data_IF_888169026885
#
_entry.id   IF_888169026885
#
_cell.length_a   1.000
_cell.length_b   1.000
_cell.length_c   1.000
_cell.angle_alpha   90.00
_cell.angle_beta   90.00
_cell.angle_gamma   90.00
#
_symmetry.space_group_name_H-M   'P 1'
#
loop_
_entity.id
_entity.type
_entity.pdbx_description
1 polymer ?
#
# COMPACT_ATOMS: atom_id res chain seq x y z
N UNK A 1 52.39 -22.27 46.43
CA UNK A 1 50.67 -22.87 45.34
C UNK A 1 50.00 -22.49 45.36
N UNK A 2 49.17 -20.86 44.91
CA UNK A 2 48.01 -20.69 44.31
C UNK A 2 47.62 -21.42 43.56
N UNK A 3 45.90 -22.08 43.41
CA UNK A 3 45.19 -22.64 42.90
C UNK A 3 45.08 -21.56 41.85
N UNK A 4 44.75 -21.70 40.50
CA UNK A 4 44.27 -20.89 39.48
C UNK A 4 42.44 -20.88 40.00
N UNK A 5 42.29 -19.38 39.89
CA UNK A 5 41.08 -19.61 39.70
C UNK A 5 39.62 -20.24 38.80
N UNK A 6 39.36 -21.37 38.81
CA UNK A 6 38.13 -21.81 38.24
C UNK A 6 37.58 -20.66 37.38
N UNK A 7 37.73 -20.47 35.72
CA UNK A 7 36.78 -19.79 35.15
C UNK A 7 35.13 -19.78 35.03
N UNK A 8 34.01 -19.46 35.57
CA UNK A 8 32.63 -19.72 35.74
C UNK A 8 32.08 -20.28 34.21
N UNK A 9 31.79 -21.62 34.62
CA UNK A 9 31.06 -22.47 33.31
C UNK A 9 30.24 -21.46 32.48
N UNK A 10 30.71 -21.55 31.19
CA UNK A 10 30.50 -20.44 30.19
C UNK A 10 28.83 -20.30 29.96
N UNK A 11 28.14 -19.11 30.40
CA UNK A 11 26.32 -18.98 30.11
C UNK A 11 26.47 -19.62 28.29
N UNK A 12 25.13 -20.58 28.33
CA UNK A 12 24.96 -20.50 27.08
C UNK A 12 24.84 -19.52 26.38
N UNK A 13 25.35 -19.36 24.82
CA UNK A 13 25.51 -18.16 23.88
C UNK A 13 24.27 -17.14 23.98
N UNK A 14 23.99 -16.29 24.41
CA UNK A 14 22.83 -15.28 24.15
C UNK A 14 22.57 -15.35 22.72
N UNK A 15 20.62 -16.04 23.07
CA UNK A 15 20.27 -16.29 21.78
C UNK A 15 20.08 -14.87 20.86
N UNK A 16 20.32 -14.90 19.88
CA UNK A 16 19.75 -13.14 19.08
C UNK A 16 19.00 -13.62 18.68
N UNK A 17 18.49 -12.05 19.20
CA UNK A 17 16.81 -11.18 19.58
C UNK A 17 16.52 -10.56 18.12
N UNK A 18 15.60 -10.65 17.28
CA UNK A 18 14.78 -10.34 16.59
C UNK A 18 13.78 -9.34 16.58
N UNK A 19 13.67 -8.41 16.66
CA UNK A 19 12.00 -7.45 16.90
C UNK A 19 11.98 -7.05 15.25
N UNK A 20 10.65 -6.97 15.33
CA UNK A 20 10.15 -7.33 14.08
C UNK A 20 8.87 -5.66 14.48
N UNK A 21 8.75 -4.54 13.32
CA UNK A 21 8.26 -3.68 13.37
C UNK A 21 6.77 -3.78 12.24
N UNK A 22 5.56 -3.54 13.04
CA UNK A 22 4.70 -4.16 12.15
C UNK A 22 4.36 -5.63 12.34
N UNK A 23 2.73 -5.63 12.00
CA UNK A 23 2.19 -6.64 12.26
C UNK A 23 1.22 -6.94 10.81
N UNK A 24 2.11 -6.74 9.28
CA UNK A 24 0.94 -6.87 8.43
C UNK A 24 1.56 -8.24 7.59
N UNK A 25 1.08 -8.70 6.72
CA UNK A 25 1.07 -9.75 5.96
C UNK A 25 2.47 -10.28 5.84
N UNK A 26 3.31 -9.25 5.14
CA UNK A 26 4.95 -9.28 5.17
C UNK A 26 5.59 -9.69 6.13
N UNK A 27 5.23 -9.20 7.43
CA UNK A 27 5.43 -9.78 8.63
C UNK A 27 5.37 -10.95 9.08
N UNK A 28 3.79 -11.41 8.73
CA UNK A 28 3.29 -13.00 9.00
C UNK A 28 3.86 -14.07 8.00
N UNK A 29 4.28 -13.81 6.92
CA UNK A 29 5.42 -14.85 6.26
C UNK A 29 6.74 -14.66 6.78
N UNK A 30 6.96 -13.61 7.48
CA UNK A 30 8.77 -13.83 8.02
C UNK A 30 8.79 -14.29 9.29
N UNK A 31 7.25 -14.06 9.50
CA UNK A 31 7.43 -14.87 11.15
C UNK A 31 7.31 -16.41 11.21
N UNK A 32 6.73 -16.37 10.06
CA UNK A 32 6.61 -18.14 9.86
C UNK A 32 7.78 -19.05 8.95
N UNK A 33 8.35 -18.22 8.67
CA UNK A 33 9.75 -18.86 8.13
C UNK A 33 10.83 -18.96 9.24
N UNK A 34 10.45 -18.35 10.30
CA UNK A 34 11.42 -18.37 11.80
C UNK A 34 10.66 -19.54 12.63
N UNK A 35 9.56 -19.13 12.34
CA UNK A 35 8.86 -20.24 13.69
C UNK A 35 9.98 -21.13 14.03
N UNK A 36 10.34 -22.31 12.86
CA UNK A 36 11.15 -23.53 13.52
C UNK A 36 12.37 -23.10 14.52
N UNK A 37 12.78 -21.99 14.12
CA UNK A 37 14.25 -21.52 14.74
C UNK A 37 13.97 -20.81 16.08
N UNK A 38 12.84 -20.36 16.40
CA UNK A 38 12.42 -20.11 17.76
C UNK A 38 11.78 -21.26 18.86
N UNK A 39 11.44 -21.85 17.96
CA UNK A 39 11.06 -22.95 18.50
C UNK A 39 11.59 -24.40 19.31
N UNK A 40 13.06 -24.16 18.46
CA UNK A 40 14.55 -24.81 18.51
C UNK A 40 14.83 -24.39 19.42
N UNK A 41 14.61 -22.87 20.20
CA UNK A 41 15.46 -21.72 21.08
C UNK A 41 16.76 -21.02 20.38
N UNK A 42 16.57 -21.43 19.17
CA UNK A 42 18.15 -20.95 18.65
C UNK A 42 17.69 -19.03 18.24
N UNK A 43 17.00 -18.76 18.37
CA UNK A 43 16.62 -16.99 18.46
C UNK A 43 15.43 -17.01 19.30
N UNK A 44 15.24 -15.40 19.29
CA UNK A 44 14.01 -14.45 20.59
C UNK A 44 13.68 -13.70 19.09
N UNK A 45 12.18 -13.82 19.31
CA UNK A 45 11.41 -13.23 17.82
C UNK A 45 10.42 -12.52 18.98
N UNK A 46 10.43 -10.86 18.85
CA UNK A 46 9.44 -10.55 19.22
C UNK A 46 8.94 -9.57 18.36
N UNK A 47 7.38 -9.83 17.81
CA UNK A 47 6.64 -9.04 17.20
C UNK A 47 5.51 -7.91 17.69
N UNK A 48 5.86 -6.68 16.64
CA UNK A 48 5.15 -5.45 17.27
C UNK A 48 3.94 -4.56 16.39
N UNK A 49 3.08 -4.92 16.61
CA UNK A 49 1.68 -4.23 15.60
C UNK A 49 1.52 -3.63 16.86
N UNK A 50 1.17 -1.93 15.78
CA UNK A 50 -0.15 -0.91 16.13
C UNK A 50 -1.69 -1.13 16.20
N UNK A 51 -1.64 -2.41 15.48
CA UNK A 51 -3.12 -2.55 15.32
C UNK A 51 -3.44 -3.28 16.49
N UNK A 52 -4.97 -3.72 16.93
CA UNK A 52 -5.13 -4.65 18.16
C UNK A 52 -5.08 -6.30 17.32
N UNK A 53 -5.44 -5.93 16.50
CA UNK A 53 -5.41 -7.50 15.56
C UNK A 53 -4.39 -8.16 15.14
N UNK A 54 -4.50 -9.47 15.00
CA UNK A 54 -3.09 -10.32 14.41
C UNK A 54 -3.14 -9.87 13.05
N UNK A 55 -1.51 -10.29 12.27
CA UNK A 55 -1.57 -10.37 11.06
C UNK A 55 -2.90 -10.70 9.80
N UNK A 56 -3.69 -10.14 9.43
CA UNK A 56 -4.44 -10.37 8.22
C UNK A 56 -4.19 -10.24 7.06
N UNK A 57 -5.12 -10.97 5.95
CA UNK A 57 -5.07 -10.84 4.73
C UNK A 57 -5.78 -9.44 4.00
N UNK A 58 -4.79 -8.45 4.03
CA UNK A 58 -5.51 -7.02 3.99
C UNK A 58 -5.88 -6.64 2.44
N UNK A 59 -5.59 -7.41 1.49
CA UNK A 59 -5.78 -7.43 -0.16
C UNK A 59 -7.06 -8.18 0.23
N UNK A 60 -8.18 -8.61 0.80
CA UNK A 60 -9.60 -8.69 1.07
C UNK A 60 -10.19 -7.64 1.90
N UNK A 61 -9.56 -6.53 2.23
CA UNK A 61 -10.54 -5.59 3.09
C UNK A 61 -11.15 -4.87 2.32
N UNK A 62 -11.40 -4.97 1.05
CA UNK A 62 -12.71 -4.25 -0.02
C UNK A 62 -14.11 -5.40 0.34
N UNK A 63 -13.57 -6.49 0.21
CA UNK A 63 -14.53 -7.51 0.33
C UNK A 63 -14.93 -7.70 1.61
N UNK A 64 -14.32 -7.24 3.32
CA UNK A 64 -14.59 -7.39 4.31
C UNK A 64 -15.78 -5.94 4.48
N UNK A 65 -15.24 -4.86 3.65
CA UNK A 65 -16.02 -3.93 3.58
C UNK A 65 -17.39 -3.96 2.76
N UNK A 66 -17.62 -4.64 1.93
CA UNK A 66 -19.21 -4.68 1.53
C UNK A 66 -19.65 -5.89 2.03
N UNK A 67 -19.37 -6.49 2.92
CA UNK A 67 -19.70 -8.27 3.69
C UNK A 67 -19.63 -9.31 2.88
N UNK A 68 -18.75 -9.92 2.19
CA UNK A 68 -18.33 -10.58 0.95
C UNK A 68 -17.54 -11.81 1.83
N UNK A 69 -16.80 -11.06 3.22
CA UNK A 69 -15.79 -12.24 3.79
C UNK A 69 -15.76 -11.66 5.17
N UNK A 70 -15.54 -12.25 6.15
CA UNK A 70 -15.47 -12.07 7.38
C UNK A 70 -14.37 -12.06 8.06
N UNK A 71 -13.81 -11.57 8.53
CA UNK A 71 -11.91 -11.26 9.47
C UNK A 71 -11.72 -12.39 9.78
N UNK A 72 -12.26 -13.28 10.50
CA UNK A 72 -11.73 -14.46 10.58
C UNK A 72 -11.23 -15.23 9.54
N UNK A 73 -11.99 -15.11 8.03
CA UNK A 73 -11.47 -15.86 7.34
C UNK A 73 -10.42 -15.23 6.87
N UNK A 74 -9.67 -14.16 7.18
CA UNK A 74 -8.37 -13.25 6.58
C UNK A 74 -7.50 -13.95 7.17
N UNK A 75 -7.44 -14.68 8.68
CA UNK A 75 -6.64 -14.36 9.21
C UNK A 75 -5.15 -15.20 8.64
N UNK A 76 -3.95 -14.71 8.91
CA UNK A 76 -2.37 -15.29 8.50
C UNK A 76 -1.82 -15.45 9.56
N UNK A 77 -2.16 -15.34 10.92
CA UNK A 77 -1.64 -15.77 11.74
C UNK A 77 -2.56 -16.32 13.28
N UNK A 78 -1.97 -17.12 13.88
CA UNK A 78 -2.77 -17.74 15.35
C UNK A 78 -2.29 -17.62 15.97
N UNK A 79 -2.19 -16.82 16.98
CA UNK A 79 -1.92 -16.19 18.52
C UNK A 79 -1.25 -17.60 19.07
N UNK A 80 -2.39 -17.88 19.39
CA UNK A 80 -1.67 -19.23 20.10
C UNK A 80 -0.88 -20.40 19.41
N UNK A 81 -0.41 -20.66 18.81
CA UNK A 81 0.21 -21.02 17.39
C UNK A 81 1.62 -20.20 17.80
N UNK A 82 1.92 -19.28 17.33
CA UNK A 82 2.64 -18.19 17.88
C UNK A 82 2.65 -18.54 19.24
N UNK A 83 2.25 -18.17 20.28
CA UNK A 83 2.76 -18.46 21.83
C UNK A 83 3.20 -19.89 21.91
N UNK A 84 2.68 -20.86 21.48
CA UNK A 84 3.32 -22.49 21.71
C UNK A 84 4.85 -22.23 20.85
N UNK A 85 5.06 -21.74 20.22
CA UNK A 85 6.27 -22.00 19.21
C UNK A 85 7.28 -20.78 19.85
N UNK A 86 6.67 -20.14 20.86
CA UNK A 86 8.13 -18.70 21.50
C UNK A 86 8.05 -17.40 20.90
N UNK A 87 6.97 -17.40 20.22
CA UNK A 87 7.18 -16.34 19.56
C UNK A 87 6.29 -15.26 20.22
N UNK A 88 7.29 -13.96 20.62
CA UNK A 88 6.21 -12.77 21.05
C UNK A 88 5.62 -11.66 20.72
N UNK A 89 3.93 -11.67 20.51
CA UNK A 89 3.65 -11.20 19.41
C UNK A 89 2.59 -9.71 20.78
N UNK A 90 2.84 -8.18 19.66
CA UNK A 90 2.64 -7.22 21.16
C UNK A 90 1.36 -6.55 19.80
N UNK A 91 0.12 -7.04 20.03
CA UNK A 91 -0.73 -6.29 19.17
C UNK A 91 -1.13 -4.79 20.05
N UNK A 92 -2.28 -4.19 19.57
CA UNK A 92 -2.18 -3.08 20.23
C UNK A 92 -1.13 -1.91 20.61
N UNK A 93 -0.20 -2.12 20.14
CA UNK A 93 1.43 -1.24 20.33
C UNK A 93 2.14 -1.20 19.72
N UNK A 94 2.04 0.78 19.64
CA UNK A 94 2.89 1.51 19.21
C UNK A 94 4.60 1.68 19.16
N UNK A 95 5.46 1.58 17.94
CA UNK A 95 6.71 2.02 18.42
C UNK A 95 6.69 3.54 18.00
N UNK A 96 7.29 4.34 19.06
CA UNK A 96 7.22 5.45 18.81
C UNK A 96 8.69 5.74 17.97
N UNK A 97 10.05 4.78 18.37
CA UNK A 97 11.02 5.58 18.07
C UNK A 97 12.22 4.04 17.83
N UNK A 98 13.15 4.55 16.81
CA UNK A 98 14.23 3.33 17.04
C UNK A 98 15.66 4.31 17.26
N UNK A 99 15.82 3.64 18.87
CA UNK A 99 17.15 3.99 18.96
C UNK A 99 18.82 3.03 18.72
N UNK A 100 19.00 3.74 17.75
CA UNK A 100 20.06 2.57 17.24
C UNK A 100 21.44 2.56 17.64
N UNK A 101 21.57 3.50 18.57
CA UNK A 101 23.34 3.58 19.47
C UNK A 101 22.72 2.64 20.75
N UNK A 102 21.72 2.58 21.21
CA UNK A 102 21.44 1.71 22.37
C UNK A 102 20.85 0.42 21.66
N UNK A 103 20.54 0.53 20.01
CA UNK A 103 20.25 -0.96 19.95
C UNK A 103 18.73 -1.12 20.15
N UNK A 104 17.65 -0.61 20.44
CA UNK A 104 16.56 -0.53 21.20
C UNK A 104 15.26 0.05 20.23
N UNK A 105 14.17 -0.85 20.15
CA UNK A 105 12.85 0.28 20.07
C UNK A 105 12.26 0.89 21.24
N UNK A 106 11.38 1.90 21.07
CA UNK A 106 10.83 2.64 22.14
C UNK A 106 9.75 2.67 21.80
N UNK A 107 9.01 1.78 22.53
CA UNK A 107 7.05 1.90 22.64
C UNK A 107 6.33 2.90 23.06
N UNK A 108 5.30 2.91 22.35
CA UNK A 108 4.91 4.46 22.92
C UNK A 108 4.30 4.51 23.97
N UNK A 109 4.41 3.41 25.11
CA UNK A 109 4.43 3.94 26.68
C UNK A 109 5.46 4.05 27.53
N UNK A 110 6.75 4.26 26.56
CA UNK A 110 8.10 4.46 27.35
C UNK A 110 8.96 3.06 26.97
N UNK A 111 8.17 2.04 26.83
CA UNK A 111 8.84 0.22 27.20
C UNK A 111 10.09 0.50 25.99
N UNK A 112 10.78 -0.31 26.49
CA UNK A 112 12.63 -0.62 25.84
C UNK A 112 12.80 -1.96 25.32
N UNK A 113 12.68 -2.04 23.75
CA UNK A 113 13.08 -3.44 23.38
C UNK A 113 14.35 -3.36 22.82
N UNK A 114 15.22 -4.02 23.70
CA UNK A 114 16.42 -3.89 22.74
C UNK A 114 16.41 -5.83 21.60
N UNK A 115 17.50 -5.25 20.78
CA UNK A 115 17.67 -5.93 19.30
C UNK A 115 18.65 -5.81 18.95
N UNK A 116 19.55 -7.59 18.47
CA UNK A 116 20.12 -7.76 17.56
C UNK A 116 20.04 -7.41 16.09
N UNK A 117 18.62 -7.76 15.60
CA UNK A 117 18.60 -7.89 14.42
C UNK A 117 16.62 -6.77 14.63
N UNK A 118 16.56 -5.87 13.50
CA UNK A 118 15.49 -4.97 13.56
C UNK A 118 15.16 -5.16 12.31
N UNK A 119 13.64 -5.41 12.31
CA UNK A 119 12.83 -5.79 10.77
C UNK A 119 11.56 -4.57 10.92
N UNK A 120 11.75 -4.03 9.71
CA UNK A 120 10.95 -2.68 9.67
C UNK A 120 9.54 -3.38 8.67
N UNK A 121 8.37 -3.83 9.31
CA UNK A 121 7.84 -4.66 8.40
C UNK A 121 6.33 -3.24 8.61
N UNK A 122 6.23 -1.71 8.35
CA UNK A 122 5.70 -1.07 8.82
C UNK A 122 4.70 -1.07 7.89
N UNK A 123 4.80 -1.52 6.85
CA UNK A 123 3.62 -1.06 4.98
C UNK A 123 3.30 0.00 4.83
N UNK A 124 2.73 0.60 4.10
CA UNK A 124 1.72 1.96 3.99
C UNK A 124 0.82 2.18 4.35
N UNK A 125 0.64 3.75 4.91
CA UNK A 125 -0.36 4.45 5.01
C UNK A 125 -1.23 4.61 3.87
N UNK A 126 -2.60 4.69 3.58
CA UNK A 126 -3.28 5.58 2.71
C UNK A 126 -2.89 7.02 2.66
N UNK A 127 -3.03 7.47 1.70
CA UNK A 127 -2.41 8.56 1.07
C UNK A 127 -3.90 9.62 0.96
N UNK A 128 -3.68 10.54 1.59
CA UNK A 128 -4.97 11.35 1.84
C UNK A 128 -4.63 12.63 0.70
N UNK A 129 -5.62 12.96 -0.64
CA UNK A 129 -4.90 13.91 -1.32
C UNK A 129 -6.01 15.25 -0.23
N UNK A 130 -4.62 16.29 -0.65
CA UNK A 130 -5.12 17.62 -0.31
C UNK A 130 -6.33 18.51 -1.04
N UNK A 131 -7.41 18.47 -0.27
CA UNK A 131 -8.76 18.93 -1.21
C UNK A 131 -9.07 19.87 -0.18
N UNK A 132 -9.85 21.23 -0.71
CA UNK A 132 -10.35 21.97 0.23
C UNK A 132 -11.30 20.90 0.79
N UNK A 133 -11.80 21.17 2.02
CA UNK A 133 -12.11 21.01 3.39
C UNK A 133 -11.99 19.34 3.82
N UNK A 134 -10.92 18.67 3.00
CA UNK A 134 -10.33 18.11 3.79
C UNK A 134 -9.34 18.72 4.86
N UNK A 135 -9.33 18.04 6.04
CA UNK A 135 -7.72 18.47 6.67
C UNK A 135 -6.61 17.35 6.92
N UNK A 136 -5.97 17.01 6.02
CA UNK A 136 -5.35 16.14 5.88
C UNK A 136 -3.71 16.42 6.59
N UNK A 137 -4.01 16.25 8.22
CA UNK A 137 -3.08 16.13 8.63
C UNK A 137 -1.89 14.85 8.10
N UNK A 138 -0.75 15.73 7.66
CA UNK A 138 -0.04 14.15 7.08
C UNK A 138 0.05 13.02 8.46
N UNK A 139 0.23 13.18 9.39
CA UNK A 139 0.90 12.05 10.63
C UNK A 139 -0.45 11.88 11.21
N UNK A 140 -1.49 12.67 11.09
CA UNK A 140 -3.09 12.11 11.54
C UNK A 140 -3.98 12.28 10.79
N UNK A 141 -4.39 12.45 10.18
CA UNK A 141 -5.77 12.83 9.02
C UNK A 141 -6.63 12.32 9.66
N UNK A 142 -7.03 13.40 10.15
CA UNK A 142 -8.76 13.82 10.52
C UNK A 142 -9.71 13.71 9.50
N UNK A 143 -9.76 13.09 8.94
CA UNK A 143 -11.15 13.08 8.19
C UNK A 143 -12.72 13.15 8.71
N UNK A 144 -13.52 14.29 7.73
CA UNK A 144 -15.16 14.46 8.22
C UNK A 144 -15.92 13.25 8.16
N UNK A 145 -16.61 13.53 9.17
CA UNK A 145 -17.81 12.40 8.73
C UNK A 145 -18.46 11.93 7.27
N UNK A 146 -18.29 10.96 7.00
CA UNK A 146 -18.88 9.99 6.05
C UNK A 146 -17.42 9.99 4.81
N UNK A 147 -16.83 10.48 5.32
CA UNK A 147 -15.00 10.14 4.72
C UNK A 147 -14.18 9.18 5.15
N UNK A 148 -13.82 8.38 4.76
CA UNK A 148 -12.56 7.33 4.69
C UNK A 148 -11.66 6.87 3.65
N UNK A 149 -10.65 6.30 4.12
CA UNK A 149 -9.47 5.24 3.41
C UNK A 149 -10.03 4.53 3.53
N UNK A 150 -9.48 3.24 2.55
CA UNK A 150 -9.93 1.69 2.91
C UNK A 150 -8.38 1.56 3.16
N UNK A 151 -8.06 1.11 3.73
CA UNK A 151 -6.76 0.36 4.20
C UNK A 151 -7.12 -0.82 5.78
N UNK A 152 -7.48 -0.69 6.56
CA UNK A 152 -7.99 -1.74 7.71
C UNK A 152 -9.62 -2.05 8.05
N UNK A 153 -9.36 -2.62 8.83
CA UNK A 153 -10.79 -3.57 9.42
C UNK A 153 -11.42 -2.40 9.82
N UNK A 154 -11.67 -0.98 10.69
CA UNK A 154 -12.65 0.00 11.07
C UNK A 154 -12.62 0.75 9.73
N UNK A 155 -11.49 0.64 8.67
CA UNK A 155 -12.33 1.59 7.45
C UNK A 155 -13.23 0.64 6.92
N UNK A 156 -12.97 -0.84 6.62
CA UNK A 156 -13.82 -1.73 5.85
C UNK A 156 -15.25 -1.73 6.75
N UNK A 157 -15.35 -1.43 8.20
CA UNK A 157 -16.55 -1.06 8.77
C UNK A 157 -17.47 -0.45 8.27
N UNK A 158 -16.70 1.14 7.94
CA UNK A 158 -17.25 2.05 7.55
C UNK A 158 -18.04 1.69 6.04
N UNK A 159 -17.17 1.28 5.61
CA UNK A 159 -17.69 0.78 4.03
C UNK A 159 -18.64 0.23 4.46
N UNK A 160 -18.96 -0.77 5.02
CA UNK A 160 -20.24 -1.56 5.40
C UNK A 160 -21.17 -0.74 5.42
N UNK A 161 -21.38 -0.48 6.66
CA UNK A 161 -22.02 0.53 6.78
C UNK A 161 -22.91 1.81 5.80
N UNK A 162 -21.72 1.86 4.94
CA UNK A 162 -22.90 2.82 3.74
C UNK A 162 -23.09 2.15 2.77
N UNK A 163 -22.74 0.75 2.60
CA UNK A 163 -23.37 -0.31 2.02
C UNK A 163 -24.18 -0.60 1.94
N UNK A 164 -24.89 -1.04 3.47
CA UNK A 164 -25.86 -1.92 4.07
C UNK A 164 -26.98 -0.37 4.01
N UNK A 165 -26.35 0.58 4.09
CA UNK A 165 -27.50 1.76 3.79
C UNK A 165 -27.77 2.16 2.71
N UNK A 166 -27.62 1.43 1.51
CA UNK A 166 -27.67 2.24 0.14
C UNK A 166 -27.29 2.54 -0.23
N UNK A 167 -26.21 3.77 0.57
CA UNK A 167 -25.84 5.03 0.05
C UNK A 167 -24.89 5.07 -1.32
N UNK A 168 -25.07 6.41 -1.52
CA UNK A 168 -24.12 7.39 -2.88
C UNK A 168 -22.72 7.00 -2.21
N UNK A 169 -21.57 6.33 -3.30
CA UNK A 169 -20.83 6.10 -2.64
C UNK A 169 -19.79 6.94 -3.64
N UNK A 170 -19.14 8.06 -3.52
CA UNK A 170 -18.18 8.41 -4.77
C UNK A 170 -16.50 7.68 -4.15
N UNK A 171 -15.82 6.95 -5.07
CA UNK A 171 -14.26 6.34 -4.90
C UNK A 171 -13.63 7.53 -5.64
N UNK A 172 -12.72 8.02 -4.64
CA UNK A 172 -11.42 9.06 -5.28
C UNK A 172 -10.42 8.25 -5.55
N UNK A 173 -9.90 8.15 -6.66
CA UNK A 173 -8.91 7.37 -7.40
C UNK A 173 -9.49 6.00 -8.04
N UNK A 174 -8.65 5.97 -9.80
CA UNK A 174 -8.78 5.18 -10.56
C UNK A 174 -7.94 3.65 -10.18
N UNK A 175 -7.32 3.63 -9.46
CA UNK A 175 -6.49 2.46 -8.62
C UNK A 175 -7.11 0.95 -8.36
N UNK A 176 -6.39 0.14 -8.44
CA UNK A 176 -6.87 -1.46 -8.55
C UNK A 176 -7.80 -1.45 -7.04
N UNK A 177 -7.30 -1.27 -6.13
CA UNK A 177 -8.47 -1.06 -4.56
C UNK A 177 -9.58 -0.43 -5.10
N UNK A 178 -9.76 1.01 -5.48
CA UNK A 178 -10.30 1.93 -5.65
C UNK A 178 -11.65 1.35 -6.46
N UNK A 179 -11.31 0.25 -7.85
CA UNK A 179 -12.15 0.29 -8.59
C UNK A 179 -12.58 -1.44 -8.18
N UNK A 180 -11.94 -2.26 -7.41
CA UNK A 180 -12.51 -3.46 -6.75
C UNK A 180 -13.54 -2.82 -5.59
N UNK A 181 -13.06 -2.29 -4.55
CA UNK A 181 -14.21 -1.67 -3.86
C UNK A 181 -15.86 -1.03 -4.75
N UNK A 182 -15.61 -0.27 -5.32
CA UNK A 182 -16.65 0.25 -6.12
C UNK A 182 -17.36 -0.70 -6.63
N UNK A 183 -16.55 -1.57 -7.43
CA UNK A 183 -17.21 -2.78 -8.09
C UNK A 183 -18.41 -3.61 -7.23
N UNK A 184 -17.64 -4.22 -6.42
CA UNK A 184 -17.92 -4.61 -5.17
C UNK A 184 -18.90 -3.90 -4.28
N UNK A 185 -19.18 -2.76 -4.30
CA UNK A 185 -19.88 -2.16 -3.25
C UNK A 185 -21.32 -1.58 -4.48
N UNK A 186 -20.69 -2.13 -5.48
CA UNK A 186 -22.16 -1.52 -6.62
C UNK A 186 -23.19 -3.06 -6.97
N UNK A 187 -22.31 -3.98 -7.13
CA UNK A 187 -22.64 -5.33 -7.20
C UNK A 187 -23.61 -5.61 -5.48
N UNK A 188 -22.96 -5.09 -4.76
CA UNK A 188 -24.09 -4.93 -2.99
C UNK A 188 -24.71 -3.78 -3.28
N UNK A 189 -25.00 -3.56 -4.36
CA UNK A 189 -26.59 -2.91 -4.04
C UNK A 189 -26.36 -1.24 -4.01
N UNK A 190 -25.31 -0.20 -3.57
CA UNK A 190 -24.58 1.02 -3.69
C UNK A 190 -24.83 1.34 -4.89
N UNK A 191 -24.88 2.70 -4.92
CA UNK A 191 -24.58 3.88 -6.45
C UNK A 191 -23.54 3.81 -5.71
N UNK A 192 -22.66 3.69 -6.94
CA UNK A 192 -21.37 4.10 -6.78
C UNK A 192 -20.69 4.64 -7.93
N UNK A 193 -20.09 5.83 -8.10
CA UNK A 193 -19.25 6.86 -8.74
C UNK A 193 -17.70 6.91 -8.39
N UNK A 194 -16.91 6.26 -9.33
CA UNK A 194 -15.57 6.41 -9.21
C UNK A 194 -15.06 7.76 -9.95
N UNK A 195 -14.57 8.49 -9.20
CA UNK A 195 -13.80 9.58 -9.96
C UNK A 195 -12.37 9.04 -10.06
N UNK A 196 -12.11 9.65 -11.23
CA UNK A 196 -9.94 9.63 -11.34
C UNK A 196 -9.32 10.72 -11.97
N UNK A 197 -8.29 10.89 -12.18
CA UNK A 197 -7.08 11.78 -12.81
C UNK A 197 -7.76 11.01 -13.92
N UNK A 198 -7.17 11.68 -15.47
CA UNK A 198 -6.83 10.86 -16.70
C UNK A 198 -7.76 10.55 -17.42
N UNK A 199 -7.85 10.24 -18.35
CA UNK A 199 -8.62 9.65 -19.19
C UNK A 199 -9.37 8.13 -19.38
N UNK A 200 -8.44 7.53 -18.37
CA UNK A 200 -8.86 6.06 -18.16
C UNK A 200 -8.86 5.66 -16.86
N UNK A 201 -9.17 4.32 -16.67
CA UNK A 201 -8.96 4.08 -14.90
C UNK A 201 -7.48 2.93 -15.32
N UNK A 202 -7.10 2.54 -14.21
CA UNK A 202 -5.83 1.96 -14.24
C UNK A 202 -4.57 2.87 -15.32
N UNK A 203 -4.61 4.69 -15.50
CA UNK A 203 -3.77 4.84 -16.89
C UNK A 203 -2.19 4.45 -17.02
N UNK A 204 -1.53 4.31 -15.63
CA UNK A 204 -0.35 3.85 -15.50
C UNK A 204 -0.01 2.21 -15.65
N UNK A 205 -0.72 1.73 -15.82
CA UNK A 205 -0.68 -0.03 -15.77
C UNK A 205 -0.86 -0.92 -16.78
N UNK A 206 -2.17 -0.01 -17.66
CA UNK A 206 -3.02 -0.36 -18.56
C UNK A 206 -3.06 0.64 -20.01
N UNK A 207 -3.18 0.22 -21.18
CA UNK A 207 -2.92 1.23 -22.43
C UNK A 207 -4.55 1.14 -22.79
N UNK A 208 -4.66 2.50 -23.55
CA UNK A 208 -5.87 2.68 -23.82
C UNK A 208 -7.10 1.60 -24.62
N UNK A 209 -6.20 0.72 -25.17
CA UNK A 209 -7.52 0.14 -25.27
C UNK A 209 -7.88 -1.03 -23.84
N UNK A 210 -7.25 -1.04 -23.75
CA UNK A 210 -7.68 -1.68 -21.96
C UNK A 210 -8.41 -1.28 -20.96
N UNK A 211 -7.94 -0.26 -20.92
CA UNK A 211 -8.64 0.84 -20.25
C UNK A 211 -10.11 1.27 -20.55
N UNK A 212 -10.77 1.52 -21.96
CA UNK A 212 -11.48 1.46 -22.66
C UNK A 212 -12.38 0.36 -22.14
N UNK A 213 -11.44 -0.88 -22.65
CA UNK A 213 -12.53 -2.15 -22.09
C UNK A 213 -12.58 -2.26 -20.80
N UNK A 214 -12.11 -2.23 -19.65
CA UNK A 214 -12.45 -1.92 -17.85
C UNK A 214 -13.70 -0.51 -17.94
N UNK A 215 -13.21 0.49 -18.33
CA UNK A 215 -14.43 1.35 -18.51
C UNK A 215 -15.70 0.87 -18.98
N UNK A 216 -15.89 0.20 -20.01
CA UNK A 216 -16.94 -0.32 -20.61
C UNK A 216 -17.27 -1.46 -19.22
N UNK A 217 -16.87 -2.17 -18.83
CA UNK A 217 -16.97 -3.44 -17.72
C UNK A 217 -17.63 -2.58 -16.64
N UNK A 218 -16.85 -1.75 -16.27
CA UNK A 218 -17.52 -1.19 -14.91
C UNK A 218 -18.88 -0.32 -15.04
N UNK A 219 -19.17 -0.07 -15.99
CA UNK A 219 -20.46 1.05 -16.42
C UNK A 219 -21.55 -0.11 -16.39
N UNK A 220 -21.34 -1.06 -17.10
CA UNK A 220 -22.17 -2.26 -17.44
C UNK A 220 -22.74 -3.41 -16.14
N UNK A 221 -21.46 -2.78 -14.96
CA UNK A 221 -21.64 -3.36 -13.65
C UNK A 221 -22.54 -2.13 -12.51
N UNK A 222 -22.89 -1.59 -13.29
CA UNK A 222 -23.68 -0.03 -12.35
C UNK A 222 -22.83 1.05 -11.54
N UNK A 223 -21.55 0.74 -12.40
CA UNK A 223 -20.62 1.62 -11.59
C UNK A 223 -20.10 2.96 -12.60
N UNK A 224 -20.11 4.42 -12.22
CA UNK A 224 -20.43 5.80 -12.96
C UNK A 224 -18.66 5.23 -12.87
N UNK A 225 -18.51 6.62 -14.11
CA UNK A 225 -16.48 6.23 -13.92
C UNK A 225 -16.64 8.19 -14.68
N UNK A 226 -16.41 9.05 -13.64
CA UNK A 226 -16.08 10.37 -14.17
C UNK A 226 -13.81 10.03 -14.10
N UNK A 227 -14.20 10.43 -15.31
CA UNK A 227 -12.80 10.47 -15.74
C UNK A 227 -12.24 11.61 -16.70
N UNK A 228 -11.31 11.88 -16.32
CA UNK A 228 -10.34 13.40 -16.58
C UNK A 228 -10.71 14.64 -15.66
N UNK A 229 -11.38 14.16 -14.26
CA UNK A 229 -11.62 14.72 -13.41
C UNK A 229 -10.55 15.00 -12.39
N UNK A 230 -10.68 16.11 -11.85
CA UNK A 230 -9.95 16.35 -10.91
C UNK A 230 -10.87 16.72 -9.58
N UNK A 231 -10.53 16.12 -8.09
CA UNK A 231 -11.64 16.47 -7.02
C UNK A 231 -10.87 17.68 -6.43
N UNK A 232 -11.20 19.13 -6.62
CA UNK A 232 -10.63 20.12 -5.72
C UNK A 232 -11.29 20.48 -3.75
N UNK A 233 -12.17 19.48 -3.78
CA UNK A 233 -12.99 19.96 -2.40
C UNK A 233 -14.14 18.94 -2.05
N UNK A 234 -14.32 19.01 -0.67
CA UNK A 234 -15.90 18.23 -0.48
C UNK A 234 -16.49 19.21 -0.16
N UNK A 235 -17.78 19.79 0.08
CA UNK A 235 -18.70 20.16 1.24
C UNK A 235 -19.24 19.40 2.17
N UNK A 236 -19.62 19.97 2.96
CA UNK A 236 -20.68 18.92 4.22
C UNK A 236 -22.06 19.64 4.14
N UNK A 237 -22.79 19.27 3.56
CA UNK A 237 -24.27 19.77 4.04
C UNK A 237 -24.11 19.19 5.48
N UNK A 238 -26.07 19.63 6.06
CA UNK A 238 -26.43 19.48 6.97
C UNK A 238 -26.86 18.14 7.29
N UNK A 239 -26.93 17.14 5.99
CA UNK A 239 -26.91 15.41 6.31
C UNK A 239 -26.14 14.85 6.12
N UNK A 240 -24.78 15.47 6.27
CA UNK A 240 -23.08 15.01 6.10
C UNK A 240 -22.86 15.50 5.09
N UNK A 241 -21.21 14.92 4.28
CA UNK A 241 -20.78 15.12 3.40
C UNK A 241 -21.28 14.88 1.86
N UNK A 242 -21.75 15.58 0.97
CA UNK A 242 -22.22 15.92 0.18
C UNK A 242 -20.90 15.90 -0.79
N UNK A 243 -21.35 15.72 -2.25
CA UNK A 243 -20.93 14.96 -3.61
C UNK A 243 -19.21 16.40 -3.60
N UNK A 244 -17.78 15.51 -3.59
CA UNK A 244 -16.85 16.57 -3.71
C UNK A 244 -16.87 17.09 -4.82
N UNK A 245 -16.75 18.32 -4.98
CA UNK A 245 -17.24 19.11 -5.82
C UNK A 245 -15.76 19.10 -7.01
N UNK A 246 -16.48 18.66 -7.81
CA UNK A 246 -15.54 18.20 -9.23
C UNK A 246 -15.90 19.38 -10.38
N UNK A 247 -14.76 19.88 -10.51
CA UNK A 247 -14.70 20.68 -11.51
C UNK A 247 -14.16 20.40 -12.69
N UNK A 248 -14.57 19.94 -13.70
CA UNK A 248 -14.18 19.61 -14.93
C UNK A 248 -14.03 20.76 -15.48
N UNK A 249 -12.78 20.82 -15.85
CA UNK A 249 -12.20 22.16 -16.91
C UNK A 249 -12.19 21.40 -18.34
N UNK A 250 -13.62 20.88 -18.62
CA UNK A 250 -13.93 20.50 -20.20
C UNK A 250 -14.51 21.65 -20.94
N UNK A 251 -14.18 22.70 -21.69
CA UNK A 251 -14.81 23.35 -22.58
C UNK A 251 -14.91 23.06 -23.63
N UNK A 252 -15.60 22.62 -24.22
CA UNK A 252 -16.06 23.14 -25.61
C UNK A 252 -16.72 24.90 -25.72
N UNK A 253 -16.09 25.66 -26.40
CA UNK A 253 -16.51 26.99 -26.53
C UNK A 253 -17.43 27.02 -27.90
N UNK A 254 -18.79 27.24 -27.01
CA UNK A 254 -19.73 28.23 -27.84
C UNK A 254 -20.58 29.21 -27.39
N UNK A 255 -20.40 30.48 -27.54
CA UNK A 255 -21.03 31.51 -26.24
C UNK A 255 -22.43 31.85 -25.86
N UNK A 256 -22.80 32.03 -24.79
CA UNK A 256 -23.44 33.40 -25.16
C UNK A 256 -23.49 34.16 -23.87
N UNK A 257 -23.47 35.47 -24.03
CA UNK A 257 -23.54 36.48 -22.76
C UNK A 257 -23.94 36.24 -21.27
N UNK A 258 -23.57 36.93 -20.25
CA UNK A 258 -23.86 38.21 -20.00
C UNK A 258 -23.09 39.06 -19.48
N UNK A 259 -23.48 40.40 -19.56
CA UNK A 259 -23.16 41.82 -19.63
C UNK A 259 -23.41 42.60 -18.45
N UNK A 260 -22.58 43.41 -17.60
CA UNK A 260 -23.29 44.40 -17.02
C UNK A 260 -21.48 44.99 -17.26
N UNK A 261 -22.12 46.53 -18.14
CA UNK A 261 -20.90 47.75 -18.06
C UNK A 261 -21.30 48.75 -16.92
N UNK A 262 -21.02 49.70 -16.58
CA UNK A 262 -19.60 50.92 -16.65
C UNK A 262 -20.19 51.42 -15.61
N UNK A 263 -18.96 52.32 -14.77
CA UNK A 263 -18.01 53.19 -14.80
C UNK A 263 -18.20 54.52 -14.30
N UNK A 264 -17.28 55.69 -14.49
CA UNK A 264 -15.81 55.94 -14.92
C UNK A 264 -14.77 56.62 -13.71
N UNK A 265 -13.62 56.85 -14.09
CA UNK A 265 -12.66 57.83 -13.42
C UNK A 265 -12.54 59.10 -13.22
N UNK A 266 -11.31 59.64 -12.80
CA UNK A 266 -10.06 59.40 -12.82
C UNK A 266 -8.96 60.19 -12.06
N UNK A 267 -7.76 59.92 -12.11
CA UNK A 267 -6.72 60.73 -11.56
C UNK A 267 -6.00 59.94 -11.58
N UNK A 268 -4.25 60.60 -12.72
CA UNK A 268 -3.06 60.02 -13.14
C UNK A 268 -1.77 60.80 -12.24
N UNK A 269 -0.69 59.52 -12.61
CA UNK A 269 0.79 60.24 -13.19
C UNK A 269 1.35 58.34 -13.10
N UNK A 270 1.66 58.19 -14.49
CA UNK A 270 2.81 58.42 -14.96
C UNK A 270 3.95 57.70 -14.44
N UNK A 271 4.85 56.68 -15.18
CA UNK A 271 6.01 57.06 -15.80
C UNK A 271 5.96 55.21 -16.58
N UNK A 272 5.86 55.19 -17.73
CA UNK A 272 6.35 53.78 -18.74
C UNK A 272 6.67 52.22 -17.90
N UNK A 273 6.90 51.59 -18.73
CA UNK A 273 7.07 50.90 -20.22
C UNK A 273 8.28 49.69 -19.91
N UNK A 274 8.42 48.48 -19.49
CA UNK A 274 7.91 47.88 -20.51
C UNK A 274 8.33 46.26 -20.12
N UNK A 275 7.77 44.93 -20.56
CA UNK A 275 7.61 43.95 -19.91
C UNK A 275 8.62 42.64 -19.87
N UNK A 276 9.18 41.97 -19.20
CA UNK A 276 8.78 40.41 -19.52
C UNK A 276 8.69 39.41 -18.09
N UNK A 277 8.13 38.27 -18.32
CA UNK A 277 8.04 37.46 -17.50
C UNK A 277 9.23 36.51 -17.20
N UNK A 278 9.65 36.42 -15.64
CA UNK A 278 10.67 35.26 -15.41
C UNK A 278 10.37 35.43 -13.57
N UNK A 279 10.89 33.69 -13.69
CA UNK A 279 10.13 33.23 -12.11
C UNK A 279 11.28 33.64 -11.15
N UNK A 280 11.36 33.49 -9.93
CA UNK A 280 12.64 33.32 -8.86
C UNK A 280 12.41 31.92 -8.74
N UNK A 281 13.93 31.43 -8.68
CA UNK A 281 14.57 30.48 -7.83
C UNK A 281 15.70 31.34 -6.93
N UNK A 282 15.62 30.23 -5.23
CA UNK A 282 16.93 30.44 -5.04
C UNK A 282 17.46 29.15 -4.92
N UNK A 283 18.34 28.16 -4.91
CA UNK A 283 19.77 28.54 -4.68
C UNK A 283 20.40 28.22 -3.68
N UNK A 284 21.12 26.60 -3.91
CA UNK A 284 22.00 26.52 -2.67
C UNK A 284 23.01 25.95 -3.48
N UNK A 285 24.53 26.48 -3.37
CA UNK A 285 25.80 25.92 -3.87
C UNK A 285 26.42 24.72 -3.72
N UNK A 286 27.24 24.00 -4.50
CA UNK A 286 27.90 22.66 -4.76
C UNK A 286 29.66 22.93 -4.20
N UNK A 287 30.10 22.27 -3.32
CA UNK A 287 31.39 22.34 -3.21
C UNK A 287 31.94 20.65 -3.21
N UNK A 288 33.12 20.31 -3.49
CA UNK A 288 33.33 18.47 -3.93
C UNK A 288 34.45 18.43 -3.50
N UNK A 289 34.38 16.77 -2.71
CA UNK A 289 35.44 15.63 -2.31
C UNK A 289 36.27 15.26 -1.19
N UNK A 290 36.25 14.17 -1.17
CA UNK A 290 36.80 12.54 -1.71
C UNK A 290 35.89 11.50 -1.35
N UNK A 291 35.84 10.61 -1.65
CA UNK A 291 35.65 9.11 -1.21
C UNK A 291 36.57 8.52 -0.33
N UNK A 292 35.87 7.26 0.42
CA UNK A 292 35.56 5.78 -0.33
C UNK A 292 34.80 4.77 1.05
N UNK A 293 34.51 4.09 0.88
CA UNK A 293 33.39 3.10 1.10
C UNK A 293 32.67 2.54 2.01
N UNK A 294 31.27 2.32 1.98
CA UNK A 294 30.82 0.77 2.03
C UNK A 294 28.88 0.79 2.11
N UNK A 295 28.79 -0.31 0.96
CA UNK A 295 27.89 -0.83 1.68
C UNK A 295 26.37 -0.32 1.14
N UNK A 296 25.99 -0.96 -0.09
CA UNK A 296 24.33 -0.76 -0.59
C UNK A 296 22.88 -1.05 -0.02
N UNK A 297 22.05 0.30 -0.07
CA UNK A 297 21.01 0.24 -0.01
C UNK A 297 20.28 -0.03 -1.27
N UNK A 298 19.92 -1.21 -1.37
CA UNK A 298 18.63 -1.75 -3.28
C UNK A 298 17.47 -1.28 -2.64
N UNK A 299 17.06 -0.33 -3.29
CA UNK A 299 15.97 0.05 -3.47
C UNK A 299 15.21 -0.64 -4.47
N UNK A 300 13.85 -1.55 -4.77
CA UNK A 300 13.30 -2.04 -6.16
C UNK A 300 12.78 -0.30 -6.32
N UNK A 301 12.75 0.13 -8.00
CA UNK A 301 12.78 -0.51 -9.21
C UNK A 301 13.56 0.47 -9.57
N UNK A 302 14.51 0.48 -10.58
CA UNK A 302 14.58 1.40 -11.75
C UNK A 302 14.87 0.63 -13.22
N UNK A 303 14.54 1.03 -14.56
CA UNK A 303 13.92 0.06 -15.75
C UNK A 303 15.12 -0.17 -16.39
N UNK A 304 15.65 -1.33 -16.49
CA UNK A 304 16.21 -1.85 -17.65
C UNK A 304 15.59 -2.60 -18.98
N UNK A 305 16.79 -2.25 -19.67
CA UNK A 305 15.92 -1.88 -21.86
C UNK A 305 16.03 -3.73 -21.52
N UNK A 306 14.76 -3.84 -22.11
CA UNK A 306 14.15 -5.00 -23.05
C UNK A 306 14.81 -5.84 -24.31
N UNK A 307 15.41 -6.81 -24.59
CA UNK A 307 15.89 -7.51 -25.21
C UNK A 307 14.69 -8.20 -25.86
N UNK A 308 14.40 -8.42 -27.32
CA UNK A 308 13.50 -8.64 -28.28
C UNK A 308 13.72 -10.59 -28.17
N UNK A 309 12.70 -10.99 -28.33
CA UNK A 309 12.76 -11.98 -27.79
C UNK A 309 12.93 -13.26 -29.43
N UNK A 310 14.05 -13.99 -29.91
CA UNK A 310 13.56 -14.88 -31.15
C UNK A 310 12.95 -16.21 -30.79
N UNK A 311 11.98 -16.78 -31.05
CA UNK A 311 11.69 -18.22 -31.05
C UNK A 311 12.45 -19.04 -31.43
N UNK A 312 12.60 -20.12 -30.73
CA UNK A 312 12.49 -21.29 -31.99
C UNK A 312 11.87 -22.54 -30.39
N UNK A 313 11.06 -23.74 -31.34
CA UNK A 313 10.48 -24.31 -30.81
C UNK A 313 11.14 -25.79 -30.84
N UNK A 314 10.95 -26.58 -29.94
CA UNK A 314 10.69 -28.44 -30.06
C UNK A 314 11.14 -28.91 -28.81
N UNK A 315 10.53 -30.16 -28.60
CA UNK A 315 10.06 -30.63 -27.42
C UNK A 315 10.83 -32.15 -27.27
N UNK A 316 11.26 -32.56 -25.95
CA UNK A 316 11.66 -33.79 -25.93
C UNK A 316 11.77 -33.89 -24.52
N UNK A 317 11.21 -34.91 -23.11
CA UNK A 317 11.21 -36.71 -23.26
C UNK A 317 11.40 -36.50 -22.10
N UNK A 318 11.09 -37.91 -20.85
CA UNK A 318 10.79 -37.47 -19.45
C UNK A 318 11.95 -38.57 -19.12
N UNK A 319 12.62 -38.33 -17.77
CA UNK A 319 12.44 -39.38 -17.24
C UNK A 319 13.19 -39.34 -15.39
N UNK A 320 12.46 -40.15 -14.65
CA UNK A 320 12.82 -40.09 -13.13
C UNK A 320 13.89 -40.43 -12.90
N UNK A 321 13.99 -40.34 -11.19
CA UNK A 321 14.88 -41.42 -10.63
C UNK A 321 16.04 -40.53 -9.49
N UNK A 322 15.93 -39.71 -8.80
CA UNK A 322 16.54 -40.29 -6.79
C UNK A 322 18.02 -40.64 -6.67
N UNK A 323 18.30 -40.23 -5.83
CA UNK A 323 19.73 -40.18 -4.82
C UNK A 323 20.24 -38.75 -4.77
N UNK A 324 20.17 -38.86 -3.06
CA UNK A 324 21.28 -38.01 -2.42
C UNK A 324 22.17 -38.86 -1.64
N UNK A 325 23.30 -39.25 -1.01
CA UNK A 325 23.82 -38.06 -0.58
C UNK A 325 25.24 -37.70 -0.51
N UNK A 326 26.36 -37.12 0.53
CA UNK A 326 26.46 -36.56 1.20
C UNK A 326 27.17 -34.60 1.13
N UNK A 327 27.31 -33.97 2.63
CA UNK A 327 27.50 -32.97 3.19
C UNK A 327 29.17 -32.40 2.86
N UNK A 328 29.13 -31.34 2.45
CA UNK A 328 30.08 -30.56 3.35
C UNK A 328 29.89 -28.91 2.30
N UNK A 329 30.17 -27.95 3.09
CA UNK A 329 30.47 -26.52 2.57
C UNK A 329 30.11 -25.64 1.85
N UNK A 330 29.52 -24.78 2.91
CA UNK A 330 29.57 -23.08 2.73
C UNK A 330 28.41 -22.84 1.08
N UNK A 331 27.57 -21.93 1.43
CA UNK A 331 26.49 -20.95 0.33
C UNK A 331 26.35 -19.74 1.13
N UNK A 332 27.01 -19.03 0.33
CA UNK A 332 26.02 -17.33 0.45
C UNK A 332 24.64 -17.22 0.22
N UNK A 333 23.90 -16.54 0.94
CA UNK A 333 22.48 -16.69 0.90
C UNK A 333 22.39 -15.67 -0.61
N UNK A 334 22.86 -16.51 -1.43
CA UNK A 334 21.57 -16.14 -2.72
C UNK A 334 19.82 -16.41 -3.12
N UNK A 335 18.94 -15.47 -3.17
CA UNK A 335 17.73 -15.33 -2.67
C UNK A 335 17.10 -16.14 -4.45
N UNK A 336 16.22 -16.81 -4.75
CA UNK A 336 16.10 -17.11 -5.76
C UNK A 336 15.11 -15.98 -6.03
N UNK A 337 14.64 -15.77 -7.42
CA UNK A 337 14.35 -14.37 -7.78
C UNK A 337 12.92 -15.52 -7.60
N UNK A 338 11.43 -14.19 -7.48
CA UNK A 338 10.42 -15.18 -7.53
C UNK A 338 9.63 -14.63 -8.79
N UNK A 339 9.59 -15.60 -9.67
CA UNK A 339 8.58 -15.75 -10.83
C UNK A 339 7.14 -15.26 -10.60
N UNK A 340 6.60 -13.93 -11.49
CA UNK A 340 5.05 -13.79 -11.18
C UNK A 340 3.86 -14.61 -11.10
N UNK A 341 3.40 -14.78 -10.72
CA UNK A 341 1.94 -15.73 -10.35
C UNK A 341 1.26 -15.40 -11.64
N UNK A 342 0.87 -16.51 -12.40
CA UNK A 342 -0.20 -16.27 -13.27
C UNK A 342 -1.54 -17.22 -12.88
N UNK A 343 -2.57 -16.88 -12.11
CA UNK A 343 -3.84 -18.18 -12.30
C UNK A 343 -3.98 -18.04 -13.79
N UNK A 344 -4.18 -19.34 -14.44
CA UNK A 344 -4.90 -20.29 -15.34
C UNK A 344 -6.30 -20.69 -14.99
N UNK A 345 -7.14 -19.72 -15.28
CA UNK A 345 -8.45 -20.68 -15.39
C UNK A 345 -8.64 -21.50 -16.07
N UNK A 346 -9.66 -22.43 -16.05
CA UNK A 346 -9.93 -23.35 -17.12
C UNK A 346 -10.78 -22.67 -18.38
N UNK A 347 -10.37 -22.87 -19.73
CA UNK A 347 -11.56 -22.59 -20.62
C UNK A 347 -12.42 -23.07 -20.93
N UNK A 348 -13.33 -22.84 -21.11
CA UNK A 348 -14.85 -23.25 -21.50
C UNK A 348 -15.04 -23.54 -22.79
N UNK A 349 -14.74 -24.56 -23.57
CA UNK A 349 -15.23 -24.38 -25.21
C UNK A 349 -16.53 -24.37 -25.14
N UNK A 350 -16.77 -23.91 -26.30
CA UNK A 350 -17.74 -23.47 -26.55
C UNK A 350 -18.42 -24.08 -27.75
N UNK A 351 -19.49 -24.88 -27.66
CA UNK A 351 -19.88 -25.67 -28.95
C UNK A 351 -21.22 -24.79 -29.40
N UNK A 352 -21.46 -24.68 -30.41
CA UNK A 352 -22.58 -24.00 -31.48
C UNK A 352 -23.18 -25.21 -31.21
N UNK A 353 -25.03 -25.08 -31.31
CA UNK A 353 -26.05 -26.21 -31.66
C UNK A 353 -25.94 -25.77 -33.47
N UNK A 354 -25.80 -27.18 -33.66
CA UNK A 354 -26.52 -27.23 -35.06
C UNK A 354 -28.29 -27.56 -35.33
N UNK A 355 -29.01 -26.87 -36.05
CA UNK A 355 -30.24 -27.19 -36.70
C UNK A 355 -31.40 -26.85 -35.50
#
# INVERSE_FOLDING_TARGET
>A
MTAPAQRPAGSAPARPRIVVVGFGPVAARFVDELRPAVAAGALELTVVGEEELPAYNRVLIADLGVGRTALGAMALADPEELARDGVRVLTGTRVARVDRSRRAVRLADGTGLAYDRLVLATGARAVVPNLTGLNPDPLHPVLPPGVTALRDVHDAARLASAVEGRRRIVVLGGGVLGLEAALAASEEGATVTVVHHGDRPLGRTIDAAGGATLAAALRRQGVRVAGNARSTGLETGPEGPSVPCCSTTARPSTATSWSSRAGPAPGRSSQRARASRSAPGSSWTRDCGPCTPSMSSRSATAPSPARRPRADSSPRGGATQTGSPPASAASSWASPRPRPWARSGPRSSCSRPAA
#
